data_IF_031310211879
#
_entry.id   IF_031310211879
#
_cell.length_a   1.000
_cell.length_b   1.000
_cell.length_c   1.000
_cell.angle_alpha   90.00
_cell.angle_beta   90.00
_cell.angle_gamma   90.00
#
_symmetry.space_group_name_H-M   'P 1'
#
loop_
_entity.id
_entity.type
_entity.pdbx_description
1 polymer ?
#
# COMPACT_ATOMS: atom_id res chain seq x y z
N UNK A 1 23.48 26.97 -2.12
CA UNK A 1 23.34 25.47 -1.94
C UNK A 1 24.86 25.28 -1.85
N UNK A 2 25.17 24.50 -0.13
CA UNK A 2 27.19 23.60 -0.09
C UNK A 2 26.44 22.75 -1.29
N UNK A 3 28.08 22.55 -1.94
CA UNK A 3 28.40 21.46 -3.14
C UNK A 3 27.98 20.21 -2.59
N UNK A 4 28.30 19.65 -1.15
CA UNK A 4 28.29 18.40 -0.51
C UNK A 4 26.48 18.37 -0.40
N UNK A 5 25.81 19.24 -0.09
CA UNK A 5 24.25 18.98 0.00
C UNK A 5 23.39 18.76 -1.43
N UNK A 6 24.32 19.45 -2.18
CA UNK A 6 23.46 19.11 -3.40
C UNK A 6 24.16 17.65 -4.26
N UNK A 7 25.26 17.03 -3.72
CA UNK A 7 25.63 16.00 -4.08
C UNK A 7 24.40 14.83 -3.42
N UNK A 8 24.50 15.13 -1.98
CA UNK A 8 23.82 14.32 -1.21
C UNK A 8 21.75 14.23 -1.95
N UNK A 9 21.60 15.31 -2.47
CA UNK A 9 20.05 15.32 -3.21
C UNK A 9 20.02 14.86 -4.42
N UNK A 10 21.20 14.87 -4.90
CA UNK A 10 21.29 14.28 -6.31
C UNK A 10 21.42 12.66 -6.14
N UNK A 11 21.99 11.92 -5.45
CA UNK A 11 22.26 10.94 -5.05
C UNK A 11 20.90 10.25 -4.48
N UNK A 12 20.23 11.22 -3.53
CA UNK A 12 18.74 10.98 -2.92
C UNK A 12 17.62 10.62 -4.46
N UNK A 13 17.90 11.63 -5.16
CA UNK A 13 16.70 11.59 -7.04
C UNK A 13 16.97 10.54 -7.52
N UNK A 14 18.45 10.14 -7.50
CA UNK A 14 18.72 9.12 -8.52
C UNK A 14 18.19 7.48 -7.58
N UNK A 15 18.26 7.52 -6.28
CA UNK A 15 17.34 6.53 -5.65
C UNK A 15 15.73 6.45 -5.45
N UNK A 16 15.35 7.61 -5.99
CA UNK A 16 13.91 7.85 -6.43
C UNK A 16 13.65 7.44 -7.67
N UNK A 17 14.10 7.91 -8.52
CA UNK A 17 14.03 7.53 -9.73
C UNK A 17 14.14 5.75 -9.83
N UNK A 18 14.77 5.07 -9.53
CA UNK A 18 14.90 3.43 -9.50
C UNK A 18 13.86 3.09 -8.47
N UNK A 19 13.32 3.78 -7.46
CA UNK A 19 11.62 3.54 -7.16
C UNK A 19 11.05 3.64 -7.83
N UNK A 20 10.93 4.79 -8.80
CA UNK A 20 9.77 5.06 -9.92
C UNK A 20 9.45 3.66 -10.88
N UNK A 21 10.87 3.40 -11.22
CA UNK A 21 10.97 2.20 -12.16
C UNK A 21 10.36 1.32 -11.30
N UNK A 22 10.85 0.51 -10.71
CA UNK A 22 10.64 -0.97 -9.71
C UNK A 22 9.47 -0.91 -9.39
N UNK A 23 8.77 0.64 -8.99
CA UNK A 23 7.18 0.38 -8.73
C UNK A 23 6.50 0.37 -9.65
N UNK A 24 6.62 0.84 -11.24
CA UNK A 24 6.36 -0.07 -12.65
C UNK A 24 6.70 -1.42 -12.55
N UNK A 25 7.48 -2.04 -12.15
CA UNK A 25 7.92 -3.34 -12.17
C UNK A 25 6.94 -4.38 -11.36
N UNK A 26 6.47 -3.67 -10.39
CA UNK A 26 5.83 -4.66 -9.47
C UNK A 26 4.32 -4.58 -10.11
N UNK A 27 3.75 -4.54 -10.70
CA UNK A 27 2.83 -4.73 -11.91
C UNK A 27 3.10 -6.51 -12.26
N UNK A 28 4.24 -6.73 -13.03
CA UNK A 28 4.55 -7.96 -13.63
C UNK A 28 5.38 -8.39 -12.85
N UNK A 29 6.09 -8.28 -11.70
CA UNK A 29 6.28 -9.26 -10.64
C UNK A 29 6.43 -9.75 -9.43
N UNK A 30 4.93 -9.01 -8.93
CA UNK A 30 4.38 -8.67 -7.35
C UNK A 30 5.12 -8.17 -6.66
N UNK A 31 5.14 -9.30 -5.53
CA UNK A 31 5.79 -8.68 -4.07
C UNK A 31 7.58 -8.81 -4.39
N UNK A 32 8.37 -9.54 -5.60
CA UNK A 32 9.44 -9.55 -5.49
C UNK A 32 10.66 -8.20 -5.54
N UNK A 33 9.87 -7.25 -6.60
CA UNK A 33 10.34 -6.04 -6.29
C UNK A 33 10.36 -5.09 -5.23
N UNK A 34 9.68 -5.82 -4.36
CA UNK A 34 8.97 -5.09 -2.91
C UNK A 34 10.15 -4.77 -2.20
N UNK A 35 10.91 -5.59 -2.02
CA UNK A 35 12.77 -6.66 -1.11
C UNK A 35 13.07 -4.73 -2.12
N UNK A 36 13.82 -4.87 -3.58
CA UNK A 36 14.64 -4.14 -3.48
C UNK A 36 14.37 -2.64 -3.68
N UNK A 37 12.68 -1.97 -3.51
CA UNK A 37 12.42 -0.88 -3.65
C UNK A 37 12.53 -0.68 -1.64
N UNK A 38 12.31 -1.44 -1.16
CA UNK A 38 12.55 -1.09 0.91
C UNK A 38 14.60 -0.89 0.58
N UNK A 39 15.36 -1.89 0.20
CA UNK A 39 16.87 -1.48 0.44
C UNK A 39 17.35 -0.27 -1.00
N UNK A 40 15.95 0.34 -1.77
CA UNK A 40 17.20 1.24 -2.33
C UNK A 40 15.74 2.84 -1.04
N UNK A 41 14.75 2.46 -0.61
CA UNK A 41 14.20 3.56 0.29
C UNK A 41 15.55 3.97 1.20
N UNK A 42 16.28 2.58 1.78
CA UNK A 42 17.02 2.77 2.97
C UNK A 42 18.31 3.38 2.62
N UNK A 43 18.77 2.84 1.45
CA UNK A 43 19.68 4.05 0.96
C UNK A 43 19.51 5.21 0.36
N UNK A 44 18.23 5.60 0.17
CA UNK A 44 17.70 7.26 -0.21
C UNK A 44 17.86 7.80 1.77
N UNK A 45 17.37 7.17 2.14
CA UNK A 45 17.02 7.87 3.50
C UNK A 45 18.67 7.99 4.06
N UNK A 46 19.69 7.61 4.07
CA UNK A 46 21.45 7.44 4.16
C UNK A 46 21.82 9.29 3.59
N UNK A 47 21.22 9.01 2.60
CA UNK A 47 21.49 10.28 2.08
C UNK A 47 20.62 11.64 3.21
N UNK A 48 19.45 11.54 2.62
CA UNK A 48 18.70 12.37 3.65
C UNK A 48 19.05 12.37 5.54
N UNK A 49 19.30 11.86 6.22
CA UNK A 49 20.25 11.76 7.52
C UNK A 49 21.31 12.34 7.43
N UNK A 50 22.15 12.50 6.48
CA UNK A 50 23.60 13.43 5.79
C UNK A 50 22.72 14.76 5.96
N UNK A 51 22.17 14.79 5.03
CA UNK A 51 21.17 16.60 5.06
C UNK A 51 21.09 16.91 6.12
N UNK A 52 19.91 16.49 7.08
CA UNK A 52 19.45 16.55 8.05
C UNK A 52 20.18 17.05 9.02
N UNK A 53 21.33 16.50 9.01
CA UNK A 53 22.39 16.83 10.15
C UNK A 53 22.99 18.44 9.79
N UNK A 54 23.11 18.19 8.64
CA UNK A 54 23.38 19.84 8.17
C UNK A 54 22.61 20.91 8.15
N UNK A 55 21.43 20.47 8.03
CA UNK A 55 20.00 21.49 8.23
C UNK A 55 19.44 21.65 9.28
N UNK A 56 19.17 20.43 9.56
CA UNK A 56 18.60 20.29 11.71
C UNK A 56 17.34 20.37 11.31
N UNK A 57 16.39 19.83 9.98
CA UNK A 57 15.45 20.51 10.40
C UNK A 57 13.93 19.57 10.45
N UNK A 58 13.39 19.89 11.23
CA UNK A 58 12.84 18.80 11.92
C UNK A 58 11.70 18.43 10.55
N UNK A 59 11.04 18.97 9.43
CA UNK A 59 10.46 17.86 8.44
C UNK A 59 11.37 16.77 7.58
N UNK A 60 12.65 17.35 7.70
CA UNK A 60 13.34 15.63 7.24
C UNK A 60 13.37 14.72 7.94
N UNK A 61 13.67 15.13 9.33
CA UNK A 61 13.80 14.08 10.69
C UNK A 61 12.39 13.38 10.33
N UNK A 62 11.29 13.85 10.26
CA UNK A 62 9.93 13.51 10.58
C UNK A 62 9.55 12.66 8.95
N UNK A 63 10.44 13.19 7.90
CA UNK A 63 10.33 12.21 6.41
C UNK A 63 10.93 10.77 6.85
N UNK A 64 12.07 11.14 7.36
CA UNK A 64 12.98 9.92 7.65
C UNK A 64 12.47 9.14 8.54
N UNK A 65 12.02 9.25 9.55
CA UNK A 65 11.42 7.87 10.86
C UNK A 65 10.02 7.46 10.01
N UNK A 66 9.00 8.39 9.19
CA UNK A 66 8.09 7.81 8.67
C UNK A 66 8.73 7.03 7.97
N UNK A 67 9.38 7.01 6.60
CA UNK A 67 9.33 5.85 5.56
C UNK A 67 10.17 5.12 6.08
N UNK A 68 11.11 5.18 7.40
CA UNK A 68 12.05 3.87 7.77
C UNK A 68 10.89 3.17 8.27
N UNK A 69 9.81 3.58 9.32
CA UNK A 69 8.78 2.74 9.55
C UNK A 69 7.97 1.86 8.90
N UNK A 70 7.61 2.48 7.73
CA UNK A 70 6.88 2.26 6.48
C UNK A 70 7.90 1.04 5.68
N UNK A 71 8.94 1.40 5.81
CA UNK A 71 10.10 -0.17 5.73
C UNK A 71 10.11 -1.22 6.19
N UNK A 72 9.96 -0.98 7.29
CA UNK A 72 9.93 -1.85 8.23
C UNK A 72 8.63 -2.62 8.38
N UNK A 73 7.47 -2.03 7.81
CA UNK A 73 5.76 -2.67 8.11
C UNK A 73 5.84 -3.42 6.90
N UNK A 74 6.70 -2.96 5.44
CA UNK A 74 6.57 -4.16 4.55
C UNK A 74 7.46 -4.83 4.42
N UNK A 75 8.39 -5.03 5.08
CA UNK A 75 9.79 -6.29 4.89
C UNK A 75 8.76 -6.89 6.49
N UNK A 76 8.41 -7.02 7.44
CA UNK A 76 7.70 -7.54 8.89
C UNK A 76 6.47 -7.98 7.82
N UNK A 77 5.75 -7.19 7.33
CA UNK A 77 4.21 -7.19 6.07
C UNK A 77 4.66 -8.74 5.25
N UNK A 78 5.44 -8.38 5.08
CA UNK A 78 6.16 -9.82 3.48
C UNK A 78 6.08 -11.09 4.51
N UNK A 79 7.09 -10.91 5.12
CA UNK A 79 7.57 -12.08 6.17
C UNK A 79 6.46 -12.92 6.77
N UNK A 80 5.17 -12.36 7.30
CA UNK A 80 4.57 -12.87 7.91
C UNK A 80 3.32 -12.86 6.76
N UNK A 81 3.02 -12.47 5.53
CA UNK A 81 2.71 -12.86 4.08
C UNK A 81 3.00 -14.45 4.08
N UNK A 82 4.31 -14.42 3.89
CA UNK A 82 4.78 -15.91 3.71
C UNK A 82 4.79 -16.27 4.26
N UNK A 83 4.89 -16.63 5.92
CA UNK A 83 4.61 -17.51 6.92
C UNK A 83 2.83 -17.83 6.91
N UNK A 84 1.82 -17.36 6.56
CA UNK A 84 0.74 -17.20 6.62
C UNK A 84 0.24 -18.03 5.39
N UNK A 85 0.45 -17.51 4.29
CA UNK A 85 0.69 -18.26 2.94
C UNK A 85 0.61 -19.73 3.04
N UNK A 86 2.31 -19.87 3.71
CA UNK A 86 2.59 -21.39 3.74
C UNK A 86 1.12 -21.89 4.67
N UNK A 87 1.62 -21.44 5.67
CA UNK A 87 0.14 -22.16 6.38
C UNK A 87 -1.23 -22.59 6.44
N UNK A 88 -1.23 -21.51 5.26
CA UNK A 88 -3.26 -21.70 4.50
C UNK A 88 -2.73 -22.77 3.33
N UNK A 89 -1.55 -22.98 2.90
CA UNK A 89 -1.53 -23.57 2.04
C UNK A 89 -1.56 -25.25 2.51
N UNK A 90 -0.36 -25.20 3.80
CA UNK A 90 -0.41 -26.52 4.27
C UNK A 90 -1.78 -27.06 5.55
N UNK A 91 -2.87 -26.16 5.68
CA UNK A 91 -4.47 -26.52 6.09
C UNK A 91 -4.77 -27.08 4.58
N UNK A 92 -4.96 -26.48 3.66
CA UNK A 92 -5.56 -26.52 2.75
C UNK A 92 -5.40 -28.18 1.85
N UNK A 93 -4.21 -28.62 1.66
CA UNK A 93 -3.51 -29.81 1.61
C UNK A 93 -3.75 -30.75 2.65
N UNK A 94 -4.05 -30.64 3.79
CA UNK A 94 -4.71 -31.40 4.76
C UNK A 94 -5.84 -31.67 5.05
N UNK A 95 -6.51 -30.51 4.34
CA UNK A 95 -8.37 -30.40 4.55
C UNK A 95 -8.89 -31.00 3.41
N UNK A 96 -7.73 -31.07 2.46
CA UNK A 96 -8.74 -31.41 0.76
C UNK A 96 -9.03 -33.04 1.05
N UNK A 97 -8.34 -33.87 1.68
CA UNK A 97 -8.19 -35.24 1.95
C UNK A 97 -10.15 -35.63 2.49
N UNK A 98 -10.28 -35.04 3.69
CA UNK A 98 -11.13 -34.98 4.12
C UNK A 98 -12.78 -34.14 4.12
N UNK A 99 -12.38 -33.88 2.55
CA UNK A 99 -13.49 -33.50 1.75
C UNK A 99 -14.28 -34.53 1.11
N UNK A 100 -13.48 -35.67 1.44
CA UNK A 100 -14.02 -36.95 0.20
C UNK A 100 -14.36 -37.88 1.28
N UNK A 101 -14.26 -37.85 2.72
CA UNK A 101 -14.82 -39.05 3.80
C UNK A 101 -16.48 -38.72 3.99
N UNK A 102 -17.19 -39.69 3.87
CA UNK A 102 -18.81 -39.37 4.25
C UNK A 102 -19.21 -38.90 5.43
N UNK A 103 -18.35 -38.83 6.16
CA UNK A 103 -18.37 -38.91 8.35
C UNK A 103 -18.34 -37.24 8.60
N UNK A 104 -17.66 -36.41 7.52
CA UNK A 104 -17.36 -34.97 7.82
C UNK A 104 -18.23 -34.15 7.24
N UNK A 105 -19.08 -33.49 8.41
CA UNK A 105 -19.77 -32.15 8.01
C UNK A 105 -18.66 -30.88 7.56
N UNK A 106 -19.10 -31.01 5.91
CA UNK A 106 -18.46 -29.89 4.85
C UNK A 106 -18.09 -28.72 5.38
N UNK A 107 -19.84 -28.03 6.47
CA UNK A 107 -19.89 -26.96 6.58
C UNK A 107 -18.96 -26.40 7.88
N UNK A 108 -18.83 -27.21 8.40
CA UNK A 108 -18.14 -27.34 10.22
C UNK A 108 -16.39 -26.74 9.57
N UNK A 109 -15.83 -27.55 8.72
CA UNK A 109 -14.40 -27.71 7.97
C UNK A 109 -14.17 -26.50 7.26
N UNK A 110 -15.60 -26.36 6.33
CA UNK A 110 -15.29 -25.34 5.48
C UNK A 110 -15.50 -23.84 6.66
N UNK A 111 -16.33 -23.44 7.72
CA UNK A 111 -16.39 -22.76 8.30
C UNK A 111 -14.82 -21.97 9.52
N UNK A 112 -13.96 -23.57 9.90
CA UNK A 112 -13.03 -23.31 10.29
C UNK A 112 -11.71 -22.63 9.75
N UNK A 113 -11.99 -23.34 8.42
CA UNK A 113 -10.90 -22.78 7.39
C UNK A 113 -11.18 -21.06 6.67
N UNK A 114 -12.21 -20.37 6.63
CA UNK A 114 -12.61 -19.48 6.32
C UNK A 114 -12.94 -18.60 7.49
N UNK A 115 -13.20 -18.90 8.82
CA UNK A 115 -12.39 -18.21 10.12
C UNK A 115 -10.92 -17.85 10.18
N UNK A 116 -9.94 -18.65 9.90
CA UNK A 116 -8.33 -18.17 9.76
C UNK A 116 -8.15 -17.51 8.59
N UNK A 117 -8.93 -17.34 7.36
CA UNK A 117 -8.75 -16.70 6.45
C UNK A 117 -8.95 -15.34 6.70
N UNK A 118 -10.20 -15.46 6.98
CA UNK A 118 -10.51 -13.84 7.30
C UNK A 118 -9.86 -12.54 8.47
N UNK A 119 -9.39 -13.91 9.46
CA UNK A 119 -8.54 -13.40 10.49
C UNK A 119 -7.33 -12.77 9.84
N UNK A 120 -6.48 -13.71 8.99
CA UNK A 120 -5.50 -13.38 8.80
C UNK A 120 -5.50 -11.80 7.42
N UNK A 121 -6.39 -12.08 6.91
CA UNK A 121 -7.13 -10.91 6.11
C UNK A 121 -6.98 -10.03 6.72
N UNK A 122 -8.19 -9.56 7.82
CA UNK A 122 -8.03 -8.52 8.66
C UNK A 122 -6.48 -7.89 9.22
N UNK A 123 -5.72 -8.94 10.09
CA UNK A 123 -4.10 -8.57 10.46
C UNK A 123 -3.67 -7.95 9.30
N UNK A 124 -3.60 -8.56 7.97
CA UNK A 124 -2.90 -8.02 6.99
C UNK A 124 -3.28 -6.40 6.44
N UNK A 125 -4.28 -6.41 6.47
CA UNK A 125 -4.99 -4.72 5.82
C UNK A 125 -4.38 -4.11 6.87
N UNK A 126 -4.92 -4.23 8.26
CA UNK A 126 -4.04 -3.55 9.41
C UNK A 126 -3.07 -3.17 8.98
N UNK A 127 -1.86 -3.61 8.98
CA UNK A 127 -0.69 -3.35 8.53
C UNK A 127 -0.68 -2.83 7.33
N UNK A 128 -1.00 -2.81 6.55
CA UNK A 128 -1.78 -2.18 4.88
C UNK A 128 -1.88 -0.66 5.44
N UNK A 129 -3.04 -0.48 6.21
CA UNK A 129 -3.31 0.63 6.18
C UNK A 129 -2.35 1.72 7.22
N UNK A 130 -1.36 1.27 8.18
CA UNK A 130 -0.63 1.65 8.90
C UNK A 130 0.71 2.40 8.44
N UNK A 131 0.80 1.32 7.05
CA UNK A 131 2.11 1.66 6.28
C UNK A 131 1.60 2.96 4.91
N UNK A 132 -0.18 2.53 4.60
CA UNK A 132 0.00 4.06 3.92
C UNK A 132 -0.14 5.16 4.68
N UNK A 133 -0.42 5.19 5.86
CA UNK A 133 -0.76 6.49 6.72
C UNK A 133 0.68 6.97 6.79
N UNK A 134 1.99 6.00 7.10
CA UNK A 134 3.32 6.34 7.56
C UNK A 134 3.50 6.96 5.99
N UNK A 135 3.32 6.55 4.59
CA UNK A 135 4.04 7.15 3.06
C UNK A 135 3.10 8.61 3.19
N UNK A 136 1.93 8.53 3.24
CA UNK A 136 1.33 9.71 2.96
C UNK A 136 1.36 11.07 4.06
N UNK A 137 2.17 10.61 5.20
CA UNK A 137 2.66 11.39 6.39
C UNK A 137 3.61 11.81 6.14
N UNK A 138 4.77 10.72 6.05
CA UNK A 138 6.05 10.97 4.94
C UNK A 138 6.39 12.26 3.77
N UNK A 139 5.09 12.07 2.56
CA UNK A 139 5.39 12.75 2.00
C UNK A 139 4.78 14.62 2.01
N UNK A 140 3.90 14.42 3.25
CA UNK A 140 3.63 15.86 3.44
C UNK A 140 4.69 16.15 4.21
N UNK A 141 5.09 15.70 4.98
CA UNK A 141 6.59 16.50 6.11
C UNK A 141 7.70 16.96 5.09
N UNK A 142 7.62 16.19 3.99
CA UNK A 142 8.82 16.21 2.67
C UNK A 142 8.31 17.63 1.68
N UNK A 143 7.03 17.36 1.43
CA UNK A 143 6.44 18.52 0.71
C UNK A 143 6.37 19.77 1.46
N UNK A 144 6.21 20.18 2.73
CA UNK A 144 6.40 21.22 3.50
C UNK A 144 8.50 21.84 3.91
N UNK A 145 8.93 20.43 3.71
CA UNK A 145 10.19 21.10 3.51
C UNK A 145 10.91 21.86 2.39
N UNK A 146 10.18 21.27 1.32
CA UNK A 146 10.31 21.84 0.09
C UNK A 146 10.15 23.31 -0.44
N UNK A 147 8.80 23.55 0.17
CA UNK A 147 7.83 24.72 0.33
C UNK A 147 8.78 25.82 1.00
N UNK A 148 8.94 25.46 2.23
CA UNK A 148 9.85 26.14 3.40
C UNK A 148 11.16 26.78 2.99
N UNK A 149 11.93 26.03 2.01
CA UNK A 149 13.49 26.11 1.45
C UNK A 149 13.45 26.48 -0.40
N UNK A 150 12.48 26.75 -0.73
CA UNK A 150 12.46 27.45 -1.99
C UNK A 150 13.71 27.93 -2.90
N UNK A 151 14.44 28.83 -1.91
CA UNK A 151 15.83 29.48 -2.20
C UNK A 151 16.80 28.67 -2.25
N UNK A 152 16.74 28.01 -1.64
CA UNK A 152 17.92 26.23 -1.83
C UNK A 152 18.25 26.00 -3.17
N UNK A 153 16.97 26.01 -3.91
CA UNK A 153 16.86 24.85 -5.07
C UNK A 153 16.62 25.55 -6.48
N UNK A 154 17.38 25.24 -7.43
CA UNK A 154 17.00 25.99 -8.62
C UNK A 154 15.16 25.86 -8.81
N UNK A 155 14.27 26.93 -9.81
CA UNK A 155 13.20 27.16 -9.36
C UNK A 155 12.45 25.72 -10.07
N UNK A 156 13.30 25.56 -11.47
CA UNK A 156 13.15 24.67 -11.95
C UNK A 156 12.50 23.18 -11.69
N UNK A 157 13.84 23.04 -10.63
CA UNK A 157 13.86 21.32 -9.76
C UNK A 157 13.05 21.19 -8.83
N UNK A 158 12.73 22.62 -8.27
CA UNK A 158 12.06 22.76 -6.53
C UNK A 158 11.04 22.94 -6.90
N UNK A 159 10.12 23.45 -8.10
CA UNK A 159 8.82 22.78 -8.38
C UNK A 159 8.28 21.63 -8.96
N UNK A 160 9.05 21.00 -9.60
CA UNK A 160 8.92 19.61 -9.79
C UNK A 160 9.03 18.81 -8.96
N UNK A 161 9.95 19.01 -7.78
CA UNK A 161 10.03 18.32 -6.38
C UNK A 161 8.57 18.57 -5.67
N UNK A 162 8.35 19.43 -5.38
CA UNK A 162 7.19 20.31 -4.65
C UNK A 162 6.07 19.46 -5.25
N UNK A 163 5.56 19.63 -6.80
CA UNK A 163 4.71 18.69 -7.19
C UNK A 163 4.66 17.66 -7.04
N UNK A 164 6.28 16.78 -7.30
CA UNK A 164 5.90 15.13 -7.36
C UNK A 164 5.94 15.06 -6.21
N UNK A 165 6.04 15.63 -4.88
CA UNK A 165 5.60 15.29 -3.37
C UNK A 165 4.40 15.49 -2.94
N UNK A 166 3.45 16.34 -3.67
CA UNK A 166 1.92 16.50 -4.17
C UNK A 166 1.27 15.05 -4.30
N UNK A 167 2.03 14.72 -5.52
CA UNK A 167 1.68 13.90 -6.40
C UNK A 167 1.47 12.61 -5.42
N UNK A 168 2.52 12.24 -4.69
CA UNK A 168 2.60 10.96 -3.76
C UNK A 168 1.92 11.02 -2.81
N UNK A 169 1.65 12.18 -2.17
CA UNK A 169 0.99 12.67 -0.86
C UNK A 169 -0.93 12.44 -1.29
N UNK A 170 -1.11 12.78 -2.20
CA UNK A 170 -2.31 12.73 -3.35
C UNK A 170 -2.43 10.82 -3.28
N UNK A 171 -1.96 10.31 -4.16
CA UNK A 171 -1.34 8.76 -4.48
C UNK A 171 -1.94 7.98 -3.56
N UNK A 172 -0.94 8.11 -2.06
CA UNK A 172 -1.67 7.38 -1.04
C UNK A 172 -2.94 7.85 -0.33
N UNK A 173 -2.90 8.81 -0.52
CA UNK A 173 -4.80 9.18 0.02
C UNK A 173 -5.59 8.89 -0.79
N UNK A 174 -5.55 8.43 -2.00
CA UNK A 174 -6.44 7.86 -2.57
C UNK A 174 -6.58 6.18 -2.67
N UNK A 175 -5.18 5.57 -2.74
CA UNK A 175 -4.95 4.40 -2.05
C UNK A 175 -5.51 4.25 -0.68
N UNK A 176 -5.51 4.97 0.61
CA UNK A 176 -6.39 5.06 1.73
C UNK A 176 -7.53 4.78 1.33
N UNK A 177 -7.86 5.86 0.48
CA UNK A 177 -9.83 5.74 0.63
C UNK A 177 -10.02 4.25 -0.39
N UNK A 178 -9.36 3.84 -1.50
CA UNK A 178 -10.18 3.13 -2.15
C UNK A 178 -9.68 1.91 -0.91
N UNK A 179 -8.72 1.58 -0.63
CA UNK A 179 -8.48 0.23 0.66
C UNK A 179 -9.97 0.67 1.32
N UNK A 180 -10.36 1.22 2.34
CA UNK A 180 -10.80 1.35 3.03
C UNK A 180 -12.56 1.19 2.20
N UNK A 181 -12.85 1.52 1.12
CA UNK A 181 -13.72 1.21 0.58
C UNK A 181 -14.02 -0.10 0.36
N UNK A 182 -12.71 -0.63 -0.05
CA UNK A 182 -12.65 -1.95 -0.52
C UNK A 182 -12.84 -3.42 0.72
N UNK A 183 -11.92 -2.16 2.14
CA UNK A 183 -12.17 -3.42 3.15
C UNK A 183 -13.59 -3.56 3.65
N UNK A 184 -14.38 -2.29 3.52
CA UNK A 184 -15.67 -2.19 3.88
C UNK A 184 -16.55 -3.08 3.12
N UNK A 185 -16.31 -2.96 1.79
CA UNK A 185 -17.06 -4.53 0.32
C UNK A 185 -16.66 -5.52 1.12
N UNK A 186 -15.75 -5.80 1.69
CA UNK A 186 -15.21 -7.44 1.75
C UNK A 186 -15.61 -7.82 3.38
N UNK A 187 -16.53 -6.76 3.76
CA UNK A 187 -16.81 -7.10 5.52
C UNK A 187 -18.55 -7.37 5.27
N UNK A 188 -18.69 -6.75 4.30
CA UNK A 188 -20.15 -6.91 3.65
C UNK A 188 -20.68 -8.24 2.99
N UNK A 189 -19.44 -8.41 1.81
CA UNK A 189 -19.84 -9.59 1.14
C UNK A 189 -18.91 -10.79 1.82
N UNK A 190 -18.72 -10.94 3.43
CA UNK A 190 -18.25 -12.12 4.59
C UNK A 190 -20.01 -11.96 4.85
N UNK A 191 -20.60 -11.11 5.00
CA UNK A 191 -21.61 -11.22 6.01
C UNK A 191 -23.14 -11.46 4.63
N UNK A 192 -22.71 -10.84 3.69
CA UNK A 192 -23.93 -11.33 3.11
C UNK A 192 -24.00 -13.18 2.22
N UNK A 193 -22.86 -13.14 1.91
CA UNK A 193 -22.82 -14.23 1.61
C UNK A 193 -23.61 -15.27 2.03
N UNK A 194 -23.18 -15.66 3.39
CA UNK A 194 -24.26 -16.52 4.36
C UNK A 194 -25.56 -16.30 4.72
N UNK A 195 -25.93 -14.85 4.62
CA UNK A 195 -27.17 -14.26 4.41
C UNK A 195 -28.05 -14.95 3.04
N UNK A 196 -27.33 -14.84 2.46
CA UNK A 196 -27.58 -15.10 0.57
C UNK A 196 -28.09 -16.58 0.30
N UNK A 197 -26.97 -17.27 1.34
CA UNK A 197 -27.06 -18.94 1.16
C UNK A 197 -28.24 -19.21 1.86
N UNK A 198 -28.66 -18.61 3.02
CA UNK A 198 -29.45 -19.12 4.17
C UNK A 198 -31.34 -18.43 3.28
N UNK A 199 -31.35 -17.70 2.43
CA UNK A 199 -32.24 -17.00 1.70
C UNK A 199 -32.52 -17.94 0.43
N UNK A 200 -31.55 -18.74 0.23
CA UNK A 200 -31.78 -19.37 -1.30
C UNK A 200 -32.34 -20.61 -0.37
N UNK A 201 -31.83 -20.98 0.34
CA UNK A 201 -32.03 -22.26 1.44
C UNK A 201 -33.89 -22.52 1.60
N UNK A 202 -34.31 -21.34 2.18
CA UNK A 202 -35.54 -21.05 2.61
C UNK A 202 -36.71 -20.17 1.69
N UNK A 203 -35.95 -20.51 0.20
CA UNK A 203 -37.05 -20.02 -0.94
C UNK A 203 -37.79 -18.33 -0.71
N UNK A 204 -37.07 -17.80 -0.13
CA UNK A 204 -37.54 -16.74 0.62
C UNK A 204 -36.98 -15.25 -0.16
N UNK A 205 -35.96 -15.63 -1.24
CA UNK A 205 -34.78 -14.88 -1.84
C UNK A 205 -36.06 -13.95 -2.71
N UNK A 206 -35.93 -12.31 -2.17
CA UNK A 206 -36.94 -11.55 -3.03
C UNK A 206 -35.70 -11.03 -4.41
N UNK A 207 -35.87 -11.60 -5.55
CA UNK A 207 -34.60 -11.49 -6.78
C UNK A 207 -34.66 -9.58 -6.56
N UNK A 208 -35.25 -8.89 -6.42
CA UNK A 208 -35.10 -7.34 -6.62
C UNK A 208 -33.84 -6.58 -5.53
N UNK A 209 -34.65 -7.87 -4.43
CA UNK A 209 -33.15 -7.32 -2.88
C UNK A 209 -31.94 -7.38 -3.53
N UNK A 210 -31.83 -9.07 -3.82
CA UNK A 210 -30.84 -9.29 -4.68
C UNK A 210 -29.91 -8.78 -5.37
N UNK A 211 -30.62 -8.23 -6.48
CA UNK A 211 -29.96 -7.23 -7.68
C UNK A 211 -29.50 -6.25 -7.27
N UNK A 212 -30.72 -5.01 -6.39
CA UNK A 212 -30.02 -4.40 -5.71
C UNK A 212 -29.01 -3.95 -4.40
N UNK A 213 -28.96 -5.49 -3.74
CA UNK A 213 -27.51 -5.42 -3.23
C UNK A 213 -26.33 -6.26 -4.09
N UNK A 214 -26.39 -6.80 -5.55
CA UNK A 214 -25.33 -7.02 -5.50
C UNK A 214 -24.67 -5.64 -6.66
N UNK A 215 -26.03 -4.95 -7.40
CA UNK A 215 -25.59 -3.58 -8.01
C UNK A 215 -24.75 -2.94 -7.10
N UNK A 216 -25.19 -2.63 -5.99
CA UNK A 216 -24.34 -1.52 -4.60
C UNK A 216 -22.55 -2.22 -4.30
N UNK A 217 -22.66 -3.56 -4.17
CA UNK A 217 -21.71 -3.89 -3.93
C UNK A 217 -20.74 -3.54 -5.13
N UNK A 218 -21.12 -3.60 -6.36
CA UNK A 218 -20.70 -3.97 -7.56
C UNK A 218 -19.91 -2.51 -7.94
N UNK A 219 -20.67 -1.44 -7.63
CA UNK A 219 -20.46 -0.10 -7.59
C UNK A 219 -18.98 0.31 -6.53
N UNK A 220 -19.41 0.03 -5.40
CA UNK A 220 -18.44 0.08 -4.51
C UNK A 220 -16.84 -0.64 -4.86
N UNK A 221 -17.00 -1.09 -4.96
CA UNK A 221 -15.78 -2.25 -5.67
C UNK A 221 -15.30 -1.50 -7.02
N UNK A 222 -15.57 -1.28 -7.98
CA UNK A 222 -15.59 -0.57 -9.17
C UNK A 222 -14.73 0.84 -8.52
N UNK A 223 -15.62 1.91 -7.66
CA UNK A 223 -14.70 2.49 -7.14
C UNK A 223 -13.89 2.62 -6.65
N UNK A 224 -13.77 1.61 -5.46
CA UNK A 224 -12.63 1.26 -4.46
C UNK A 224 -11.19 1.06 -6.28
N UNK A 225 -11.44 0.27 -7.01
CA UNK A 225 -10.65 0.03 -8.30
C UNK A 225 -9.93 1.12 -8.86
N UNK A 226 -10.43 1.73 -8.75
CA UNK A 226 -10.39 3.56 -10.09
C UNK A 226 -9.36 4.15 -9.28
N UNK A 227 -10.22 4.22 -7.72
CA UNK A 227 -9.48 4.88 -7.04
C UNK A 227 -7.97 4.50 -6.69
N UNK A 228 -7.93 3.31 -6.48
CA UNK A 228 -6.25 2.53 -6.76
C UNK A 228 -5.40 2.61 -7.61
N UNK A 229 -5.95 2.38 -8.97
CA UNK A 229 -5.36 2.86 -10.28
C UNK A 229 -5.10 4.48 -10.25
N UNK A 230 -6.05 5.30 -10.03
CA UNK A 230 -5.17 6.57 -10.01
C UNK A 230 -4.72 7.24 -9.00
N UNK A 231 -4.63 6.32 -7.70
CA UNK A 231 -3.38 6.27 -6.55
C UNK A 231 -2.00 6.04 -7.09
N UNK A 232 -1.80 5.10 -7.71
CA UNK A 232 -0.95 4.07 -8.36
C UNK A 232 -0.36 5.06 -9.42
N UNK A 233 -1.04 5.31 -10.16
CA UNK A 233 -0.66 6.37 -11.68
C UNK A 233 0.22 7.43 -10.90
N UNK A 234 -0.72 8.73 -9.69
CA UNK A 234 -0.50 9.27 -8.87
C UNK A 234 1.32 9.11 -8.38
N UNK A 235 1.82 8.03 -7.61
CA UNK A 235 2.56 7.93 -6.75
C UNK A 235 3.89 7.30 -8.16
N UNK A 236 3.56 7.31 -9.06
CA UNK A 236 4.66 6.92 -10.29
C UNK A 236 4.94 8.07 -10.70
N UNK A 237 4.06 8.97 -11.02
CA UNK A 237 4.20 10.18 -11.58
C UNK A 237 4.91 11.16 -10.61
N UNK A 238 4.94 10.86 -9.47
CA UNK A 238 5.33 11.77 -8.16
C UNK A 238 6.87 11.26 -7.64
N UNK A 239 7.50 9.89 -7.97
CA UNK A 239 8.56 9.39 -7.91
C UNK A 239 9.19 10.18 -9.10
N UNK A 240 8.98 9.92 -10.67
CA UNK A 240 9.36 10.85 -11.67
C UNK A 240 9.88 12.14 -11.56
N UNK A 241 9.21 12.71 -10.88
CA UNK A 241 8.81 14.55 -10.44
C UNK A 241 9.69 14.51 -9.52
N UNK A 242 10.34 14.18 -8.43
CA UNK A 242 10.67 13.94 -7.87
C UNK A 242 12.50 13.75 -7.57
N UNK A 243 12.20 12.37 -8.61
CA UNK A 243 13.74 12.13 -8.86
C UNK A 243 14.60 13.57 -9.97
N UNK A 244 13.88 14.26 -10.17
CA UNK A 244 14.42 15.80 -10.78
C UNK A 244 15.55 16.14 -9.62
N UNK A 245 15.92 16.02 -8.76
CA UNK A 245 16.54 16.04 -7.47
C UNK A 245 18.09 15.21 -8.19
N UNK A 246 17.93 14.59 -9.01
CA UNK A 246 19.23 14.15 -9.27
C UNK A 246 20.31 14.88 -10.52
N UNK A 247 19.67 15.95 -10.71
CA UNK A 247 20.19 16.90 -11.93
C UNK A 247 20.81 18.54 -11.08
N UNK A 248 20.55 18.31 -10.32
CA UNK A 248 21.04 19.57 -8.86
C UNK A 248 22.87 19.22 -9.22
#
# INVERSE_FOLDING_TARGET
MDRDISYLYKNFGEKIYYIGVLTVLTIFSGGLAQIAICILFLQALRNIKSINQKLNNSYLQKFRFRIFGAVIIDLAGFIIFLILTGITIFHIINVLPTLYLPSTDPLTILGNTYGVLIFVLMFALSLSFGRIILYFSSWNALNKFFRSNLVQFPPNIVNKTIEGTGRLKKGYLLTLVGGTIAFICMILLVIFIPMLISMVQESSLILSDFILGLIFYSIMAITAFILAIIGFILTILGYFDLSQLRNL
#
